data_IF_949245582311
#
_entry.id   IF_949245582311
#
_cell.length_a   1.000
_cell.length_b   1.000
_cell.length_c   1.000
_cell.angle_alpha   90.00
_cell.angle_beta   90.00
_cell.angle_gamma   90.00
#
_symmetry.space_group_name_H-M   'P 1'
#
loop_
_entity.id
_entity.type
_entity.pdbx_description
1 polymer ?
#
# COMPACT_ATOMS: atom_id res chain seq x y z
N UNK A 1 -9.37 -19.00 21.57
CA UNK A 1 -9.61 -18.03 21.20
C UNK A 1 -9.78 -17.29 19.90
N UNK A 2 -9.20 -18.01 18.97
CA UNK A 2 -9.05 -17.11 17.46
C UNK A 2 -10.27 -17.66 16.73
N UNK A 3 -10.92 -19.08 17.07
CA UNK A 3 -11.83 -19.73 16.59
C UNK A 3 -13.50 -19.84 17.10
N UNK A 4 -13.26 -19.10 18.37
CA UNK A 4 -14.45 -18.70 19.19
C UNK A 4 -14.65 -17.45 19.91
N UNK A 5 -13.80 -17.07 20.26
CA UNK A 5 -13.50 -15.47 21.35
C UNK A 5 -13.90 -14.53 20.02
N UNK A 6 -12.71 -14.39 19.20
CA UNK A 6 -12.32 -13.17 18.51
C UNK A 6 -13.92 -13.24 17.45
N UNK A 7 -14.07 -14.18 16.70
CA UNK A 7 -14.81 -13.83 15.69
C UNK A 7 -16.22 -13.90 16.30
N UNK A 8 -16.73 -14.37 17.61
CA UNK A 8 -17.97 -14.02 18.56
C UNK A 8 -18.03 -12.14 18.66
N UNK A 9 -17.02 -11.84 19.33
CA UNK A 9 -17.00 -10.55 19.79
C UNK A 9 -16.78 -9.71 18.47
N UNK A 10 -16.03 -10.29 17.23
CA UNK A 10 -15.91 -8.95 16.19
C UNK A 10 -17.85 -8.97 15.54
N UNK A 11 -17.91 -10.31 15.57
CA UNK A 11 -19.73 -10.28 15.18
C UNK A 11 -20.75 -9.38 15.59
N UNK A 12 -20.25 -9.34 17.29
CA UNK A 12 -21.51 -8.66 17.84
C UNK A 12 -21.19 -7.32 18.06
N UNK A 13 -19.45 -6.56 17.67
CA UNK A 13 -19.18 -5.22 18.06
C UNK A 13 -19.25 -4.47 16.33
N UNK A 14 -18.85 -5.66 15.38
CA UNK A 14 -18.41 -4.45 13.87
C UNK A 14 -19.74 -5.01 13.28
N UNK A 15 -20.85 -6.18 13.67
CA UNK A 15 -21.96 -6.88 13.18
C UNK A 15 -21.34 -7.53 11.56
N UNK A 16 -20.50 -8.37 11.73
CA UNK A 16 -19.89 -8.97 11.06
C UNK A 16 -20.56 -10.78 11.04
N UNK A 17 -20.57 -11.17 10.13
CA UNK A 17 -20.97 -12.68 9.75
C UNK A 17 -19.78 -13.92 9.95
N UNK A 18 -18.56 -13.68 10.58
CA UNK A 18 -18.00 -14.76 10.66
C UNK A 18 -18.13 -16.15 11.08
N UNK A 19 -17.80 -17.24 10.92
CA UNK A 19 -17.62 -18.71 11.07
C UNK A 19 -17.25 -18.61 13.03
N UNK A 20 -18.32 -18.97 13.77
CA UNK A 20 -17.79 -19.03 15.17
C UNK A 20 -17.79 -20.68 15.83
N UNK A 21 -16.87 -21.06 16.57
CA UNK A 21 -16.71 -22.33 16.98
C UNK A 21 -17.78 -22.18 18.06
N UNK A 22 -18.30 -23.54 18.83
CA UNK A 22 -18.98 -24.06 19.60
C UNK A 22 -18.94 -23.12 20.91
N UNK A 23 -19.74 -22.58 21.42
CA UNK A 23 -19.80 -21.94 23.16
C UNK A 23 -21.09 -21.88 23.56
N UNK A 24 -21.06 -21.75 24.87
CA UNK A 24 -21.84 -21.80 25.82
C UNK A 24 -23.05 -20.44 25.98
N UNK A 25 -21.83 -19.24 26.23
CA UNK A 25 -22.46 -18.41 26.48
C UNK A 25 -21.49 -17.06 26.38
N UNK A 26 -21.70 -15.85 26.62
CA UNK A 26 -20.55 -14.89 26.48
C UNK A 26 -21.35 -13.41 27.21
N UNK A 27 -20.81 -13.38 28.08
CA UNK A 27 -20.94 -12.08 28.49
C UNK A 27 -19.62 -10.90 28.71
N UNK A 28 -20.76 -9.57 28.83
CA UNK A 28 -19.86 -8.73 29.14
C UNK A 28 -19.52 -7.68 27.64
N UNK A 29 -20.30 -8.46 26.82
CA UNK A 29 -20.61 -7.64 25.14
C UNK A 29 -20.34 -6.21 25.30
N UNK A 30 -21.30 -5.88 26.43
CA UNK A 30 -21.48 -4.23 26.02
C UNK A 30 -20.38 -3.87 27.00
N UNK A 31 -19.61 -3.81 27.25
CA UNK A 31 -18.37 -3.20 27.54
C UNK A 31 -17.46 -2.99 27.10
N UNK A 32 -17.29 -3.31 25.84
CA UNK A 32 -16.64 -3.23 24.12
C UNK A 32 -16.91 -2.75 22.90
N UNK A 33 -15.99 -1.62 23.23
CA UNK A 33 -16.60 -0.70 21.91
C UNK A 33 -16.04 -1.02 20.90
N UNK A 34 -14.73 -2.01 20.93
CA UNK A 34 -13.90 -1.73 19.18
C UNK A 34 -13.04 -3.28 20.25
N UNK A 35 -12.92 -4.64 18.94
CA UNK A 35 -12.10 -5.34 18.83
C UNK A 35 -10.89 -5.05 17.73
N UNK A 36 -10.05 -5.13 18.19
CA UNK A 36 -8.93 -5.51 17.26
C UNK A 36 -8.26 -6.70 16.79
N UNK A 37 -8.08 -7.52 16.27
CA UNK A 37 -7.34 -8.68 16.03
C UNK A 37 -5.93 -8.81 15.30
N UNK A 38 -5.25 -9.11 15.58
CA UNK A 38 -3.63 -8.85 15.47
C UNK A 38 -3.17 -10.09 15.58
N UNK A 39 -3.06 -10.20 14.04
CA UNK A 39 -2.46 -11.69 13.89
C UNK A 39 -0.95 -11.36 12.94
N UNK A 40 0.00 -12.33 12.95
CA UNK A 40 0.89 -11.67 12.41
C UNK A 40 1.58 -12.68 10.95
N UNK A 41 0.12 -12.70 10.15
CA UNK A 41 0.25 -12.73 8.31
C UNK A 41 1.05 -11.73 8.07
N UNK A 42 2.11 -12.30 6.68
CA UNK A 42 2.59 -11.32 5.83
C UNK A 42 1.52 -10.25 5.60
N UNK A 43 2.04 -8.71 5.56
CA UNK A 43 1.35 -7.86 4.57
C UNK A 43 1.41 -8.30 3.04
N UNK A 44 0.46 -8.62 2.72
CA UNK A 44 0.41 -8.59 1.07
C UNK A 44 1.41 -10.32 0.62
N UNK A 45 1.23 -10.60 -0.48
CA UNK A 45 1.72 -11.84 -1.02
C UNK A 45 2.18 -11.20 -2.22
N UNK A 46 2.13 -10.28 -2.65
CA UNK A 46 2.57 -9.34 -3.95
C UNK A 46 2.96 -8.47 -4.23
N UNK A 47 4.09 -8.56 -5.48
CA UNK A 47 5.09 -7.45 -5.67
C UNK A 47 4.68 -5.53 -5.15
N UNK A 48 2.96 -5.93 -5.23
CA UNK A 48 2.07 -4.51 -5.46
C UNK A 48 1.67 -4.16 -4.07
N UNK A 49 1.95 -4.69 -2.88
CA UNK A 49 1.72 -4.67 -1.78
C UNK A 49 2.83 -3.89 -1.15
N UNK A 50 2.81 -2.93 -0.85
CA UNK A 50 3.91 -2.35 0.40
C UNK A 50 3.25 -1.27 1.63
N UNK A 51 3.95 -1.05 2.54
CA UNK A 51 3.56 -0.31 3.59
C UNK A 51 2.34 0.52 3.63
N UNK A 52 2.84 0.84 2.47
CA UNK A 52 2.14 3.03 1.42
C UNK A 52 1.08 2.57 1.16
N UNK A 53 0.89 1.32 0.62
CA UNK A 53 -0.64 1.06 0.04
C UNK A 53 -1.61 0.28 1.05
N UNK A 54 -0.98 -0.42 2.20
CA UNK A 54 -1.97 -0.52 3.11
C UNK A 54 -2.28 0.41 4.17
N UNK A 55 -2.04 1.04 3.94
CA UNK A 55 -2.17 2.43 4.78
C UNK A 55 -3.31 3.22 4.08
N UNK A 56 -3.28 3.24 2.80
CA UNK A 56 -3.83 3.87 2.21
C UNK A 56 -3.28 5.32 1.61
N UNK A 57 -1.72 5.40 2.02
CA UNK A 57 -0.83 6.55 1.77
C UNK A 57 -0.57 6.82 0.33
N UNK A 58 -0.88 5.66 -0.32
CA UNK A 58 -0.31 5.56 -1.74
C UNK A 58 -1.63 6.57 -2.64
N UNK A 59 -2.89 6.32 -1.84
CA UNK A 59 -4.33 7.16 -2.70
C UNK A 59 -4.00 8.88 -2.30
N UNK A 60 -3.23 9.09 -1.15
CA UNK A 60 -2.79 10.50 -1.27
C UNK A 60 -1.69 10.83 -2.07
N UNK A 61 -0.65 10.14 -2.31
CA UNK A 61 0.13 10.29 -3.08
C UNK A 61 -0.31 10.87 -4.23
N UNK A 62 -0.87 9.60 -5.06
CA UNK A 62 -1.41 10.12 -6.35
C UNK A 62 -2.68 10.82 -6.88
N UNK A 63 -3.25 11.31 -5.59
CA UNK A 63 -4.00 12.97 -5.80
C UNK A 63 -3.35 13.81 -5.80
N UNK A 64 -1.73 14.07 -5.18
CA UNK A 64 -1.24 14.51 -5.22
C UNK A 64 -0.30 14.90 -6.30
N UNK A 65 0.25 13.61 -7.27
CA UNK A 65 0.54 14.16 -8.48
C UNK A 65 -0.39 14.24 -9.57
N UNK A 66 -1.72 14.00 -9.38
CA UNK A 66 -2.43 14.38 -10.28
C UNK A 66 -2.89 15.99 -10.33
N UNK A 67 -2.96 16.38 -9.32
CA UNK A 67 -2.92 18.05 -8.60
C UNK A 67 -1.57 18.89 -9.14
N UNK A 68 -0.66 17.81 -9.30
CA UNK A 68 0.79 19.33 -9.95
C UNK A 68 0.01 19.53 -11.76
N UNK A 69 0.27 21.16 -11.78
CA UNK A 69 0.14 21.98 -13.16
C UNK A 69 0.35 21.06 -14.09
N UNK A 70 1.40 20.20 -14.04
CA UNK A 70 2.05 19.52 -15.42
C UNK A 70 0.46 18.30 -15.88
N UNK A 71 0.28 17.49 -14.49
CA UNK A 71 -0.94 16.45 -14.79
C UNK A 71 -1.70 17.14 -15.27
N UNK A 72 -1.98 18.24 -14.73
CA UNK A 72 -3.22 18.70 -15.04
C UNK A 72 -3.62 19.26 -16.45
N UNK A 73 -2.56 19.78 -17.06
CA UNK A 73 -2.60 20.16 -18.42
C UNK A 73 -2.46 18.85 -19.31
N UNK A 74 -2.04 17.62 -18.64
CA UNK A 74 -1.85 16.39 -19.99
C UNK A 74 -3.19 15.87 -19.49
N UNK A 75 -4.19 16.34 -18.62
CA UNK A 75 -5.38 15.84 -18.02
C UNK A 75 -5.22 13.92 -17.68
N UNK A 76 -3.76 14.41 -16.72
CA UNK A 76 -3.37 13.14 -15.97
C UNK A 76 -4.54 13.13 -14.66
N UNK A 77 -5.25 11.71 -14.40
CA UNK A 77 -5.75 11.70 -13.31
C UNK A 77 -5.32 11.00 -12.41
N UNK A 78 -6.02 10.70 -10.57
CA UNK A 78 -5.19 9.92 -9.80
C UNK A 78 -5.01 8.29 -10.40
N UNK A 79 -5.78 7.67 -11.15
CA UNK A 79 -5.37 6.64 -12.05
C UNK A 79 -4.19 6.30 -12.43
N UNK A 80 -3.66 7.31 -13.40
CA UNK A 80 -2.46 7.34 -14.38
C UNK A 80 -1.17 7.12 -13.34
N UNK A 81 -1.50 7.83 -11.60
CA UNK A 81 -0.05 7.07 -10.64
C UNK A 81 -0.34 6.19 -10.17
N UNK A 82 -1.41 4.94 -10.71
CA UNK A 82 -1.68 4.10 -9.99
C UNK A 82 -0.71 2.99 -10.82
N UNK A 83 -0.03 2.00 -10.47
CA UNK A 83 0.85 0.33 -10.55
C UNK A 83 -0.11 -0.71 -10.85
N UNK A 84 -1.19 0.00 -10.40
CA UNK A 84 -2.36 -1.32 -10.22
C UNK A 84 -3.14 -1.57 -11.42
N UNK A 85 -3.34 0.00 -12.04
CA UNK A 85 -4.18 -0.20 -13.00
C UNK A 85 -3.60 0.39 -14.60
N UNK A 86 -4.24 0.04 -15.71
CA UNK A 86 -3.32 0.54 -16.92
C UNK A 86 -3.38 1.71 -16.94
N UNK A 87 -2.21 2.67 -18.20
CA UNK A 87 -2.83 3.95 -18.39
C UNK A 87 -1.13 4.68 -18.44
N UNK A 88 -0.55 4.79 -16.94
CA UNK A 88 0.24 4.83 -16.13
C UNK A 88 1.29 3.79 -15.90
N UNK A 89 1.26 2.80 -15.53
CA UNK A 89 2.20 1.70 -15.30
C UNK A 89 3.01 1.09 -16.16
N UNK A 90 3.91 0.72 -16.39
CA UNK A 90 4.72 -0.17 -17.10
C UNK A 90 3.91 -1.82 -17.75
N UNK A 91 3.24 -1.95 -18.76
CA UNK A 91 2.37 -2.97 -19.60
C UNK A 91 3.60 -4.11 -19.26
N UNK A 92 4.78 -4.04 -19.76
CA UNK A 92 6.04 -5.12 -19.72
C UNK A 92 5.71 -6.02 -18.60
N UNK A 93 5.62 -5.34 -17.37
CA UNK A 93 5.44 -5.96 -15.94
C UNK A 93 4.48 -5.82 -15.23
N UNK A 94 3.61 -5.08 -15.90
CA UNK A 94 2.25 -4.86 -15.34
C UNK A 94 1.83 -3.66 -13.94
N UNK A 95 3.33 -3.00 -13.81
CA UNK A 95 3.18 -2.57 -12.65
C UNK A 95 4.02 -2.99 -11.64
N UNK A 96 4.81 -4.41 -11.51
CA UNK A 96 5.38 -4.91 -10.43
C UNK A 96 7.09 -4.71 -10.25
N UNK A 97 7.21 -3.99 -11.68
CA UNK A 97 8.75 -3.55 -11.76
C UNK A 97 9.42 -4.57 -11.59
N UNK A 98 9.09 -6.35 -12.04
CA UNK A 98 9.68 -7.12 -12.17
C UNK A 98 9.35 -8.41 -12.64
N UNK A 99 9.86 -9.18 -13.61
CA UNK A 99 9.27 -9.80 -14.32
C UNK A 99 9.65 -11.29 -13.66
N UNK A 100 8.43 -11.94 -13.31
CA UNK A 100 8.69 -13.73 -12.76
C UNK A 100 9.33 -14.50 -13.95
N UNK A 101 9.86 -15.25 -13.48
CA UNK A 101 10.82 -16.23 -14.65
C UNK A 101 10.69 -17.62 -13.79
N UNK A 102 9.15 -18.49 -14.15
CA UNK A 102 9.05 -19.44 -13.52
C UNK A 102 9.64 -20.87 -13.54
N UNK A 103 10.09 -21.07 -12.82
CA UNK A 103 11.21 -22.35 -13.23
C UNK A 103 10.12 -23.88 -12.49
N UNK A 104 10.24 -24.81 -13.42
CA UNK A 104 9.67 -26.01 -13.14
C UNK A 104 9.73 -26.66 -12.05
N UNK A 105 11.03 -26.70 -11.53
CA UNK A 105 12.08 -27.46 -10.41
C UNK A 105 12.77 -26.53 -9.40
N UNK A 106 12.82 -25.49 -9.68
CA UNK A 106 13.47 -24.83 -8.81
C UNK A 106 12.73 -23.58 -8.56
N UNK A 107 12.99 -23.04 -6.67
CA UNK A 107 12.28 -21.12 -6.42
C UNK A 107 12.28 -20.49 -8.04
N UNK A 108 10.89 -19.83 -8.39
CA UNK A 108 10.98 -18.95 -9.41
C UNK A 108 11.97 -17.57 -8.80
N UNK A 109 12.30 -17.15 -9.97
CA UNK A 109 13.39 -15.54 -10.27
C UNK A 109 12.84 -14.52 -10.16
N UNK A 110 12.92 -13.47 -9.85
CA UNK A 110 12.46 -11.85 -10.41
C UNK A 110 13.33 -11.48 -10.84
N UNK A 111 13.44 -10.83 -11.71
CA UNK A 111 14.51 -10.27 -12.15
C UNK A 111 13.83 -8.67 -12.90
N UNK A 112 14.46 -7.81 -12.45
CA UNK A 112 14.13 -6.30 -12.78
C UNK A 112 13.57 -6.22 -14.07
N UNK A 113 12.46 -5.74 -14.61
CA UNK A 113 11.52 -5.17 -15.62
C UNK A 113 12.84 -4.12 -16.49
N UNK A 114 13.13 -5.07 -17.85
CA UNK A 114 13.96 -3.83 -18.52
C UNK A 114 13.50 -2.68 -18.91
N UNK A 115 12.24 -3.01 -19.82
CA UNK A 115 11.69 -1.73 -20.28
C UNK A 115 11.25 -0.60 -19.53
N UNK A 116 10.82 -0.44 -17.84
CA UNK A 116 10.67 0.22 -16.88
C UNK A 116 11.91 0.65 -15.82
N UNK A 117 13.32 -0.70 -16.09
CA UNK A 117 14.55 -0.46 -14.77
C UNK A 117 13.82 -0.63 -13.55
N UNK A 118 12.84 -1.25 -13.14
CA UNK A 118 12.60 -1.41 -11.96
C UNK A 118 11.30 -0.75 -11.35
N UNK A 119 11.22 0.59 -12.36
CA UNK A 119 10.49 1.90 -12.05
C UNK A 119 8.79 1.55 -11.86
N UNK A 120 7.94 0.67 -12.45
CA UNK A 120 6.68 0.54 -12.40
C UNK A 120 5.81 0.56 -13.67
N UNK A 121 6.15 2.15 -13.64
CA UNK A 121 5.57 3.09 -14.56
C UNK A 121 5.85 3.35 -15.84
N UNK A 122 5.51 4.02 -17.08
CA UNK A 122 5.56 3.86 -18.50
C UNK A 122 6.58 5.23 -18.03
N UNK A 123 7.13 5.60 -19.52
CA UNK A 123 7.89 7.13 -19.35
C UNK A 123 7.25 8.17 -19.17
N UNK A 124 6.01 8.41 -19.77
CA UNK A 124 5.09 9.52 -20.23
C UNK A 124 4.65 9.87 -18.19
N UNK A 125 4.14 9.05 -17.61
CA UNK A 125 3.79 9.18 -16.45
C UNK A 125 5.28 9.54 -15.25
N UNK A 126 6.57 9.45 -15.70
CA UNK A 126 7.50 9.67 -14.75
C UNK A 126 8.29 10.84 -15.59
N UNK A 127 7.25 11.09 -16.29
CA UNK A 127 7.93 12.81 -16.60
C UNK A 127 7.54 14.02 -15.47
N UNK A 128 6.53 13.62 -14.94
CA UNK A 128 5.76 14.22 -13.58
C UNK A 128 6.22 13.70 -12.53
N UNK A 129 6.91 15.18 -12.04
CA UNK A 129 7.78 15.64 -11.16
C UNK A 129 7.31 16.48 -9.77
N UNK A 130 7.12 16.17 -8.61
CA UNK A 130 6.70 16.87 -7.81
C UNK A 130 7.89 17.30 -6.70
N UNK A 131 8.20 18.00 -7.19
CA UNK A 131 9.61 18.85 -6.32
C UNK A 131 10.97 18.14 -6.31
N UNK A 132 10.73 17.93 -7.99
CA UNK A 132 12.17 16.96 -8.64
C UNK A 132 11.89 15.65 -8.56
N UNK A 133 11.03 15.22 -7.79
CA UNK A 133 10.83 13.60 -7.55
C UNK A 133 9.94 12.93 -8.76
N UNK A 134 9.98 12.20 -9.21
CA UNK A 134 8.69 11.47 -9.78
C UNK A 134 7.97 10.48 -9.14
N UNK A 135 6.68 9.46 -9.15
CA UNK A 135 6.07 8.74 -8.29
C UNK A 135 6.71 7.09 -7.97
N UNK A 136 7.46 7.07 -8.94
CA UNK A 136 8.83 6.11 -8.92
C UNK A 136 10.07 6.36 -7.95
N UNK A 137 10.53 7.49 -7.48
CA UNK A 137 11.41 7.93 -6.53
C UNK A 137 11.14 7.84 -5.22
N UNK A 138 9.42 8.14 -4.95
CA UNK A 138 8.91 8.37 -3.98
C UNK A 138 8.67 6.96 -3.32
N UNK A 139 8.48 5.95 -4.14
CA UNK A 139 8.44 4.46 -3.66
C UNK A 139 9.84 3.90 -3.17
N UNK A 140 10.80 4.51 -4.00
CA UNK A 140 12.50 4.23 -3.33
C UNK A 140 12.22 5.15 -2.10
N UNK A 141 11.78 5.67 -1.33
CA UNK A 141 11.91 6.67 -0.20
C UNK A 141 11.81 5.74 0.95
N UNK A 142 12.36 5.91 1.88
CA UNK A 142 12.39 5.43 3.08
C UNK A 142 11.30 6.37 4.11
N UNK A 143 10.48 5.84 4.81
CA UNK A 143 9.37 6.33 5.28
C UNK A 143 10.01 7.61 6.49
N UNK A 144 11.45 7.32 6.48
CA UNK A 144 12.14 8.84 7.27
C UNK A 144 12.53 9.81 6.44
N UNK A 145 12.61 9.38 5.30
CA UNK A 145 12.96 10.68 4.30
C UNK A 145 11.62 11.30 3.47
N UNK A 146 10.37 10.40 3.47
CA UNK A 146 9.96 10.86 2.64
C UNK A 146 8.45 11.42 3.98
N UNK A 147 8.53 11.29 5.34
CA UNK A 147 8.32 12.14 5.69
C UNK A 147 8.96 13.62 6.06
N UNK A 148 10.22 13.71 5.88
CA UNK A 148 10.49 15.17 5.67
C UNK A 148 10.61 15.47 4.26
N UNK A 149 10.29 15.20 3.21
CA UNK A 149 10.06 15.07 1.84
C UNK A 149 8.14 16.14 1.80
N UNK A 150 7.29 14.82 2.73
CA UNK A 150 6.25 15.80 2.43
C UNK A 150 6.14 16.58 4.01
N UNK A 151 6.87 16.96 4.28
CA UNK A 151 6.42 17.64 5.77
C UNK A 151 5.05 18.73 5.29
N UNK A 152 5.09 19.13 4.91
CA UNK A 152 4.07 20.56 4.26
C UNK A 152 2.96 19.65 3.63
N UNK A 153 2.75 18.48 3.73
CA UNK A 153 1.86 17.98 3.14
C UNK A 153 0.56 17.38 4.47
N UNK A 154 -0.27 17.80 5.07
CA UNK A 154 -0.72 17.16 6.07
C UNK A 154 -1.33 15.95 6.15
N UNK A 155 -2.16 15.70 5.65
CA UNK A 155 -2.11 13.77 5.37
C UNK A 155 -1.38 13.07 5.01
N UNK A 156 -0.76 13.24 4.36
CA UNK A 156 0.76 12.32 3.96
C UNK A 156 1.70 12.66 5.06
N UNK A 157 1.66 13.30 5.70
CA UNK A 157 2.58 13.35 6.95
C UNK A 157 2.24 12.63 7.98
N UNK A 158 0.87 13.26 7.88
CA UNK A 158 0.22 12.49 10.11
C UNK A 158 0.36 10.79 9.58
N UNK A 159 -0.11 9.98 8.06
CA UNK A 159 0.10 8.80 8.26
C UNK A 159 1.88 7.73 8.08
N UNK A 160 2.86 8.77 7.61
CA UNK A 160 4.05 8.29 7.65
C UNK A 160 4.75 8.77 9.09
N UNK A 161 3.95 9.40 9.49
CA UNK A 161 4.59 9.78 11.32
C UNK A 161 4.02 8.65 12.13
N UNK A 162 2.67 8.16 11.93
CA UNK A 162 2.77 6.94 12.08
C UNK A 162 3.41 5.99 12.20
N UNK A 163 3.58 5.52 10.85
CA UNK A 163 4.87 4.44 10.58
C UNK A 163 5.88 5.11 11.51
N UNK A 164 6.40 5.85 11.63
CA UNK A 164 7.71 6.59 12.12
C UNK A 164 7.61 6.13 13.49
N UNK A 165 7.05 6.25 14.31
CA UNK A 165 6.45 6.04 15.82
C UNK A 165 6.47 5.26 16.07
N UNK A 166 6.52 4.45 15.32
CA UNK A 166 5.99 2.62 15.35
C UNK A 166 7.45 1.64 15.41
N UNK A 167 8.08 2.75 14.88
CA UNK A 167 9.64 2.17 14.34
C UNK A 167 10.01 1.59 13.19
N UNK A 168 9.47 2.20 12.42
CA UNK A 168 9.05 1.59 10.81
C UNK A 168 9.89 2.74 9.98
N UNK A 169 10.82 3.69 10.63
CA UNK A 169 11.27 4.76 10.06
C UNK A 169 12.18 4.02 8.56
N UNK A 170 13.06 3.32 8.86
CA UNK A 170 13.82 2.76 8.03
C UNK A 170 13.20 1.79 6.95
N UNK A 171 11.54 1.45 6.68
CA UNK A 171 11.07 0.45 5.49
C UNK A 171 11.01 1.84 4.44
N UNK A 172 11.03 0.86 3.23
CA UNK A 172 10.82 1.56 1.85
C UNK A 172 9.06 0.92 1.58
#
# INVERSE_FOLDING_TARGET
VTDTLAPALTNAVHRSNRPVGPYKRLEGLELIDKVIDIDQSPIGRTPRSNPATYIGLWDDLRSLYASVPESKARGYSPGRFSFNVPGGRCEACKGDGQIKIEMHFLPDIYVPCEQCGGKRYNRETLQILYRGKTISDVLDMTVHEALAFFANIPNIKRKLQTLHDVGLGYVR
#
